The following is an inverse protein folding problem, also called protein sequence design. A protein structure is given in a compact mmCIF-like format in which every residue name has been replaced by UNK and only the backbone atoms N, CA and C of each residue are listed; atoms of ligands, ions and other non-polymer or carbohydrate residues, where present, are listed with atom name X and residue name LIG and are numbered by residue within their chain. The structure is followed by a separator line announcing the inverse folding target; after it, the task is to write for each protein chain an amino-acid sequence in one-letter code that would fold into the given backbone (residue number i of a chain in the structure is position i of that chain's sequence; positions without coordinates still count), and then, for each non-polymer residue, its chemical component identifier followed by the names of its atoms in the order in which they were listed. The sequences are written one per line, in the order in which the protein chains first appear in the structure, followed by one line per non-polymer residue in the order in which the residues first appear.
data_IF_437050162552
#
_entry.id   IF_437050162552
#
_cell.length_a   1.000
_cell.length_b   1.000
_cell.length_c   1.000
_cell.angle_alpha   90.00
_cell.angle_beta   90.00
_cell.angle_gamma   90.00
#
_symmetry.space_group_name_H-M   'P 1'
#
loop_
_entity.id
_entity.type
_entity.pdbx_description
1 polymer ?
#
# COMPACT_ATOMS: atom_id res chain seq x y z
N UNK A 1 22.57 26.46 59.51
CA UNK A 1 21.98 27.46 58.53
C UNK A 1 22.18 26.45 56.67
N UNK A 2 22.43 25.00 57.16
CA UNK A 2 23.09 24.31 55.74
C UNK A 2 22.38 22.91 55.74
N UNK A 3 21.07 23.06 55.43
CA UNK A 3 20.19 21.43 55.17
C UNK A 3 19.25 21.47 54.29
N UNK A 4 18.86 22.79 53.48
CA UNK A 4 17.50 22.88 52.30
C UNK A 4 18.20 22.83 51.01
N UNK A 5 19.17 22.41 50.55
CA UNK A 5 19.88 22.64 49.21
C UNK A 5 20.34 20.52 48.57
N UNK A 6 19.64 20.20 49.08
CA UNK A 6 19.87 18.71 48.58
C UNK A 6 18.62 17.87 47.92
N UNK A 7 17.42 18.64 47.90
CA UNK A 7 15.77 18.20 47.05
C UNK A 7 15.82 18.43 45.78
N UNK A 8 16.65 19.16 45.03
CA UNK A 8 16.26 19.88 43.85
C UNK A 8 17.03 18.97 42.20
N UNK A 9 18.05 18.02 42.79
CA UNK A 9 18.62 17.12 41.84
C UNK A 9 17.87 15.75 41.04
N UNK A 10 16.74 15.17 42.04
CA UNK A 10 16.11 14.56 40.90
C UNK A 10 14.93 14.41 39.99
N UNK A 11 14.15 15.96 40.26
CA UNK A 11 13.46 15.86 39.21
C UNK A 11 13.74 16.18 37.32
N UNK A 12 15.16 16.72 37.22
CA UNK A 12 15.48 16.94 35.70
C UNK A 12 16.35 16.20 34.91
N UNK A 13 15.75 14.74 35.56
CA UNK A 13 16.74 13.59 34.75
C UNK A 13 15.31 12.28 34.39
N UNK A 14 14.06 12.57 34.93
CA UNK A 14 12.82 11.91 34.66
C UNK A 14 12.05 12.09 33.51
N UNK A 15 12.58 13.21 32.62
CA UNK A 15 11.68 14.00 31.13
C UNK A 15 12.14 13.34 30.29
N UNK A 16 13.91 12.67 29.58
CA UNK A 16 13.99 12.07 29.18
C UNK A 16 14.35 10.93 28.88
N UNK A 17 13.18 10.15 29.62
CA UNK A 17 12.55 8.09 29.67
C UNK A 17 11.64 8.04 28.48
N UNK A 18 10.92 8.91 28.41
CA UNK A 18 9.14 9.15 28.14
C UNK A 18 8.56 9.38 26.53
N UNK A 19 9.98 9.09 25.81
CA UNK A 19 10.00 8.76 24.37
C UNK A 19 10.45 7.39 23.79
N UNK A 20 10.88 6.07 24.83
CA UNK A 20 10.84 4.74 24.40
C UNK A 20 9.81 3.69 24.43
N UNK A 21 9.11 4.38 24.25
CA UNK A 21 7.40 3.55 24.91
C UNK A 21 7.21 2.70 23.42
N UNK A 22 7.31 2.87 22.02
CA UNK A 22 6.61 1.65 21.19
C UNK A 22 6.89 0.43 20.70
N UNK A 23 8.24 -0.36 21.73
CA UNK A 23 8.43 -1.22 21.79
C UNK A 23 7.90 -2.47 22.78
N UNK A 24 7.37 -1.38 23.87
CA UNK A 24 6.34 -2.46 24.69
C UNK A 24 4.59 -2.68 24.29
N UNK A 25 4.64 -1.95 23.32
CA UNK A 25 3.24 -1.62 23.10
C UNK A 25 2.80 -2.81 21.65
N UNK A 26 4.18 -2.65 21.00
CA UNK A 26 4.22 -3.56 19.72
C UNK A 26 4.30 -5.01 19.75
N UNK A 27 4.85 -5.87 21.39
CA UNK A 27 5.08 -6.94 22.01
C UNK A 27 3.44 -7.23 22.00
N UNK A 28 2.68 -6.83 22.96
CA UNK A 28 1.17 -6.93 23.58
C UNK A 28 0.07 -7.26 22.22
N UNK A 29 0.18 -6.01 21.01
CA UNK A 29 -0.37 -6.35 19.81
C UNK A 29 -0.10 -7.82 19.00
N UNK A 30 0.91 -7.73 18.82
CA UNK A 30 1.41 -8.97 18.41
C UNK A 30 1.14 -10.36 18.95
N UNK A 31 1.17 -10.76 20.44
CA UNK A 31 0.47 -11.71 21.32
C UNK A 31 -0.92 -11.76 21.02
N UNK A 32 -1.87 -10.34 20.90
CA UNK A 32 -2.97 -10.68 20.87
C UNK A 32 -3.50 -11.70 19.61
N UNK A 33 -3.03 -10.46 18.78
CA UNK A 33 -2.60 -11.09 16.79
C UNK A 33 -2.86 -13.23 17.25
N UNK A 34 -1.44 -13.46 17.68
CA UNK A 34 -1.51 -14.70 17.37
C UNK A 34 -2.60 -15.98 18.28
N UNK A 35 -2.98 -15.11 19.55
CA UNK A 35 -4.32 -15.93 20.22
C UNK A 35 -5.38 -15.61 18.64
N UNK A 36 -5.78 -14.78 18.52
CA UNK A 36 -6.97 -14.80 17.42
C UNK A 36 -6.62 -15.88 16.12
N UNK A 37 -5.35 -15.44 15.78
CA UNK A 37 -4.48 -16.93 14.94
C UNK A 37 -4.87 -17.89 15.33
N UNK A 38 -4.82 -18.44 16.72
CA UNK A 38 -5.05 -19.83 16.96
C UNK A 38 -6.57 -20.00 17.44
N UNK A 39 -7.63 -18.97 16.89
CA UNK A 39 -9.01 -19.15 17.22
C UNK A 39 -9.81 -18.93 15.77
N UNK A 40 -9.04 -18.20 14.42
CA UNK A 40 -9.54 -18.83 13.32
C UNK A 40 -9.00 -20.15 12.80
N UNK A 41 -7.59 -20.91 13.30
CA UNK A 41 -7.16 -22.14 13.32
C UNK A 41 -8.47 -23.24 13.68
N UNK A 42 -8.72 -23.40 15.04
CA UNK A 42 -9.51 -23.80 15.33
C UNK A 42 -11.37 -23.97 14.82
N UNK A 43 -12.13 -22.81 14.61
CA UNK A 43 -12.74 -22.56 13.61
C UNK A 43 -12.97 -22.87 12.44
N UNK A 44 -11.78 -22.92 11.96
CA UNK A 44 -11.41 -23.58 10.38
C UNK A 44 -11.78 -25.15 10.76
N UNK A 45 -11.16 -25.58 11.85
CA UNK A 45 -11.02 -26.94 11.59
C UNK A 45 -12.41 -27.33 12.28
N UNK A 46 -13.15 -26.74 12.55
CA UNK A 46 -14.75 -26.74 12.95
C UNK A 46 -15.84 -26.70 11.89
N UNK A 47 -15.49 -26.18 10.87
CA UNK A 47 -15.87 -25.82 9.49
C UNK A 47 -16.64 -24.94 9.65
N UNK A 48 -16.31 -23.92 11.26
CA UNK A 48 -17.12 -22.42 10.78
C UNK A 48 -16.64 -21.16 10.21
N UNK A 49 -16.43 -21.30 8.54
CA UNK A 49 -15.36 -20.54 8.02
C UNK A 49 -16.08 -19.26 7.97
N UNK A 50 -17.12 -18.41 8.66
CA UNK A 50 -17.22 -17.73 8.28
C UNK A 50 -16.63 -17.02 10.10
N UNK A 51 -16.76 -17.38 10.58
CA UNK A 51 -16.06 -17.07 12.38
C UNK A 51 -14.60 -17.50 11.92
N UNK A 52 -14.07 -18.13 11.13
CA UNK A 52 -12.70 -18.39 11.32
C UNK A 52 -12.07 -16.99 10.20
N UNK A 53 -13.19 -16.85 9.20
CA UNK A 53 -12.48 -15.12 8.27
C UNK A 53 -12.37 -14.12 9.19
N UNK A 54 -13.12 -14.03 10.10
CA UNK A 54 -13.45 -12.74 11.12
C UNK A 54 -12.52 -12.67 12.07
N UNK A 55 -12.00 -13.82 12.17
CA UNK A 55 -11.12 -14.14 13.02
C UNK A 55 -9.50 -13.81 13.04
N UNK A 56 -9.52 -14.18 11.64
CA UNK A 56 -8.15 -14.06 10.78
C UNK A 56 -7.88 -12.27 10.19
N UNK A 57 -9.04 -11.91 10.00
CA UNK A 57 -9.38 -10.67 10.04
C UNK A 57 -8.58 -9.84 11.00
N UNK A 58 -8.83 -9.88 12.47
CA UNK A 58 -8.71 -9.32 13.64
C UNK A 58 -7.46 -9.88 13.61
N UNK A 59 -7.04 -10.63 13.67
CA UNK A 59 -5.63 -10.85 13.47
C UNK A 59 -4.75 -10.17 12.72
N UNK A 60 -4.93 -9.80 11.35
CA UNK A 60 -3.97 -8.68 10.50
C UNK A 60 -4.43 -7.58 10.35
N UNK A 61 -5.54 -6.88 11.11
CA UNK A 61 -5.82 -5.76 11.69
C UNK A 61 -4.83 -5.47 12.89
N UNK A 62 -4.45 -6.54 13.99
CA UNK A 62 -3.73 -6.33 14.95
C UNK A 62 -2.18 -5.91 14.25
N UNK A 63 -1.89 -6.96 13.76
CA UNK A 63 -0.69 -7.39 12.85
C UNK A 63 -0.71 -7.61 11.53
N UNK A 64 -0.44 -6.77 10.76
CA UNK A 64 -0.29 -6.61 9.48
C UNK A 64 0.73 -7.69 9.00
N UNK A 65 2.40 -7.93 9.15
CA UNK A 65 2.87 -8.10 9.17
C UNK A 65 2.81 -10.20 9.52
N UNK A 66 1.47 -10.27 10.30
CA UNK A 66 1.38 -11.68 10.49
C UNK A 66 0.79 -12.74 9.05
N UNK A 67 1.63 -12.62 8.26
CA UNK A 67 1.25 -13.60 7.08
C UNK A 67 0.41 -14.36 7.08
N UNK A 68 0.91 -15.17 7.72
CA UNK A 68 -0.23 -17.00 8.56
C UNK A 68 -1.74 -16.27 8.39
N UNK A 69 -2.18 -15.45 9.21
CA UNK A 69 -3.17 -15.02 9.28
C UNK A 69 -4.11 -14.79 7.64
N UNK A 70 -2.80 -14.05 6.85
CA UNK A 70 -3.48 -13.95 5.49
C UNK A 70 -4.02 -15.43 4.99
N UNK A 71 -3.17 -16.75 5.34
CA UNK A 71 -2.89 -18.18 4.57
C UNK A 71 -4.48 -18.32 4.78
N UNK A 72 -4.82 -18.44 6.29
CA UNK A 72 -6.28 -19.11 6.61
C UNK A 72 -7.04 -18.02 6.33
N UNK A 73 -7.03 -16.92 6.49
CA UNK A 73 -8.52 -16.25 5.69
C UNK A 73 -8.60 -16.75 4.26
N UNK A 74 -7.64 -17.01 3.30
CA UNK A 74 -7.91 -17.43 2.14
C UNK A 74 -8.70 -18.73 2.29
N UNK A 75 -7.93 -19.40 3.53
CA UNK A 75 -9.13 -21.01 3.28
C UNK A 75 -10.02 -21.21 4.13
N UNK A 76 -10.61 -19.94 4.43
CA UNK A 76 -11.75 -19.77 5.17
C UNK A 76 -12.76 -19.13 3.87
N UNK A 77 -12.48 -18.57 2.87
CA UNK A 77 -12.74 -18.06 1.47
C UNK A 77 -12.83 -19.25 0.97
N UNK A 78 -12.03 -20.27 0.51
CA UNK A 78 -12.40 -21.18 -0.07
C UNK A 78 -13.61 -22.04 0.87
N UNK A 79 -13.48 -22.29 1.87
CA UNK A 79 -14.88 -22.94 2.52
C UNK A 79 -16.24 -22.40 2.52
N UNK A 80 -15.91 -21.04 1.61
CA UNK A 80 -17.17 -20.13 1.60
C UNK A 80 -17.70 -19.78 0.25
N UNK A 81 -16.86 -21.56 -0.77
CA UNK A 81 -17.12 -20.92 -1.78
C UNK A 81 -16.40 -19.81 -2.51
N UNK A 82 -16.34 -19.05 -1.88
CA UNK A 82 -15.50 -17.65 -2.78
C UNK A 82 -14.44 -17.49 -3.35
N UNK A 83 -14.01 -19.23 -4.05
CA UNK A 83 -12.56 -19.37 -4.77
C UNK A 83 -11.98 -18.29 -5.51
N UNK A 84 -12.55 -17.27 -6.02
CA UNK A 84 -11.79 -16.08 -6.42
C UNK A 84 -11.24 -15.32 -5.73
N UNK A 85 -11.43 -15.09 -4.49
CA UNK A 85 -11.10 -14.31 -2.85
C UNK A 85 -10.22 -15.41 -2.90
N UNK A 86 -10.15 -16.25 -2.53
CA UNK A 86 -9.68 -17.21 -2.11
C UNK A 86 -7.89 -17.44 -2.60
N UNK A 87 -8.19 -17.92 -4.09
CA UNK A 87 -6.98 -17.44 -5.38
C UNK A 87 -6.26 -16.69 -5.03
N UNK A 88 -6.65 -15.19 -5.43
CA UNK A 88 -6.00 -13.89 -5.11
C UNK A 88 -5.50 -13.69 -3.80
N UNK A 89 -6.01 -14.16 -2.49
CA UNK A 89 -5.27 -14.23 -1.37
C UNK A 89 -3.95 -15.17 -1.27
N UNK A 90 -4.47 -16.49 -1.81
CA UNK A 90 -2.89 -17.12 -1.79
C UNK A 90 -2.08 -17.09 -2.57
N UNK A 91 -2.31 -16.35 -4.20
CA UNK A 91 -1.10 -16.10 -4.55
C UNK A 91 -0.58 -14.66 -4.03
N UNK A 92 -1.25 -13.93 -3.41
CA UNK A 92 -0.13 -12.60 -2.77
C UNK A 92 0.14 -13.48 -1.65
N UNK A 93 0.23 -14.17 -0.14
CA UNK A 93 0.76 -14.98 0.24
C UNK A 93 2.31 -15.73 -0.10
N UNK A 94 1.57 -16.33 -1.69
CA UNK A 94 3.12 -17.05 -1.93
C UNK A 94 4.37 -15.99 -2.30
N UNK A 95 3.67 -14.66 -2.56
CA UNK A 95 4.98 -13.59 -2.56
C UNK A 95 5.31 -13.05 -1.45
N UNK A 96 4.63 -12.97 -0.61
CA UNK A 96 5.18 -12.11 0.53
C UNK A 96 5.86 -13.29 1.83
N UNK A 97 5.05 -14.51 1.74
CA UNK A 97 5.71 -15.60 2.49
C UNK A 97 7.13 -15.64 2.26
N UNK A 98 8.22 -16.11 3.63
CA UNK A 98 9.43 -16.64 3.36
C UNK A 98 9.77 -17.95 3.26
N UNK A 99 8.22 -18.72 4.17
CA UNK A 99 8.97 -20.07 4.82
C UNK A 99 8.25 -20.85 3.57
N UNK A 100 9.32 -21.85 3.43
CA UNK A 100 9.06 -22.80 2.04
C UNK A 100 8.06 -23.34 2.63
N UNK A 101 7.70 -23.99 3.93
CA UNK A 101 6.60 -25.33 4.13
C UNK A 101 5.30 -24.63 4.20
N UNK A 102 5.41 -23.18 4.37
CA UNK A 102 3.93 -22.49 4.27
C UNK A 102 3.46 -22.11 2.60
N UNK A 103 4.81 -22.04 1.91
CA UNK A 103 4.50 -21.98 0.47
C UNK A 103 4.16 -23.10 -0.37
N UNK A 104 4.56 -24.14 0.50
CA UNK A 104 3.90 -25.84 -0.03
C UNK A 104 2.34 -25.65 0.10
N UNK A 105 2.22 -25.42 1.46
CA UNK A 105 0.44 -25.41 1.93
C UNK A 105 0.06 -24.63 0.98
N UNK A 106 0.75 -23.71 0.73
CA UNK A 106 -0.53 -22.37 0.00
C UNK A 106 -0.50 -22.98 -1.45
N UNK A 107 0.77 -23.65 -2.20
CA UNK A 107 0.76 -24.51 -3.54
C UNK A 107 -0.35 -25.09 -3.50
N UNK A 108 -0.30 -26.64 -2.47
CA UNK A 108 -1.48 -27.30 -2.64
C UNK A 108 -3.02 -26.59 -2.42
N UNK A 109 -3.13 -25.29 -1.67
CA UNK A 109 -4.74 -25.45 -1.28
C UNK A 109 -4.63 -24.26 -2.84
N UNK A 110 -3.96 -23.84 -3.78
CA UNK A 110 -4.55 -23.21 -4.85
C UNK A 110 -4.38 -24.34 -5.95
N UNK A 111 -4.09 -25.26 -5.82
CA UNK A 111 -4.36 -26.55 -6.66
C UNK A 111 -5.80 -26.84 -6.70
N UNK A 112 -6.23 -27.51 -5.30
CA UNK A 112 -7.49 -27.64 -4.86
C UNK A 112 -8.78 -26.63 -5.47
N UNK A 113 -8.43 -25.34 -5.38
CA UNK A 113 -9.02 -23.96 -5.82
C UNK A 113 -9.34 -23.71 -7.39
N UNK A 114 -8.20 -24.21 -7.66
CA UNK A 114 -8.23 -24.26 -9.70
C UNK A 114 -8.66 -25.57 -10.23
N UNK A 115 -9.53 -26.53 -9.33
CA UNK A 115 -9.87 -27.69 -9.78
C UNK A 115 -11.14 -27.07 -9.52
N UNK A 116 -11.13 -26.37 -8.21
CA UNK A 116 -12.96 -26.28 -8.21
C UNK A 116 -13.59 -25.30 -9.28
N UNK A 117 -12.49 -24.17 -9.27
CA UNK A 117 -12.74 -23.48 -10.49
C UNK A 117 -13.05 -23.82 -11.67
N UNK A 118 -12.02 -25.05 -12.08
CA UNK A 118 -12.61 -25.79 -12.98
C UNK A 118 -14.09 -26.16 -13.48
N UNK A 119 -14.53 -26.56 -12.45
CA UNK A 119 -15.61 -27.39 -12.22
C UNK A 119 -16.95 -26.55 -12.37
N UNK A 120 -16.92 -25.43 -11.70
CA UNK A 120 -18.02 -24.30 -11.76
C UNK A 120 -17.82 -24.13 -13.30
N UNK A 121 -16.74 -23.54 -13.71
CA UNK A 121 -16.65 -23.20 -15.32
C UNK A 121 -17.71 -24.10 -16.41
N UNK A 122 -17.26 -25.57 -15.62
CA UNK A 122 -17.74 -26.60 -16.89
C UNK A 122 -19.45 -26.79 -16.77
N UNK A 123 -19.85 -26.63 -15.14
CA UNK A 123 -20.61 -26.91 -15.21
C UNK A 123 -21.79 -25.29 -15.99
N UNK A 124 -21.58 -24.48 -15.45
CA UNK A 124 -21.43 -23.03 -15.97
C UNK A 124 -21.97 -23.04 -17.57
N UNK A 125 -20.84 -23.94 -18.46
CA UNK A 125 -21.12 -23.69 -20.08
C UNK A 125 -21.81 -24.69 -20.12
N UNK A 126 -21.92 -25.92 -19.64
CA UNK A 126 -23.28 -26.93 -19.47
C UNK A 126 -24.77 -26.56 -19.23
N UNK A 127 -24.94 -25.83 -18.66
CA UNK A 127 -26.32 -25.25 -17.82
C UNK A 127 -26.09 -23.53 -19.35
N UNK A 128 -25.45 -22.71 -19.88
CA UNK A 128 -25.56 -22.26 -21.41
C UNK A 128 -25.93 -22.81 -22.09
N UNK A 129 -25.61 -24.15 -22.22
CA UNK A 129 -25.53 -25.40 -23.44
C UNK A 129 -27.16 -25.33 -23.50
N UNK A 130 -27.21 -25.99 -22.40
CA UNK A 130 -28.66 -26.52 -21.94
C UNK A 130 -29.94 -25.80 -22.46
N UNK A 131 -29.54 -24.89 -22.04
CA UNK A 131 -30.81 -23.33 -21.92
C UNK A 131 -30.43 -22.58 -23.82
N UNK A 132 -29.92 -22.58 -24.32
CA UNK A 132 -29.78 -22.37 -25.84
C UNK A 132 -30.52 -23.10 -26.79
N UNK A 133 -30.76 -24.65 -26.28
CA UNK A 133 -31.09 -25.86 -26.63
C UNK A 133 -32.95 -25.83 -26.91
N UNK A 134 -33.38 -24.96 -25.31
CA UNK A 134 -34.83 -24.88 -24.77
C UNK A 134 -35.14 -23.57 -25.75
N UNK A 135 -34.52 -22.54 -26.22
CA UNK A 135 -35.14 -21.40 -26.63
C UNK A 135 -34.87 -21.91 -28.31
N UNK A 136 -34.28 -22.44 -28.95
CA UNK A 136 -34.11 -23.10 -30.38
C UNK A 136 -35.68 -23.99 -31.23
N UNK A 137 -36.87 -23.65 -30.21
CA UNK A 137 -38.14 -24.71 -31.03
C UNK A 137 -39.68 -23.73 -30.73
N UNK A 138 -39.32 -22.66 -30.75
CA UNK A 138 -40.25 -22.12 -31.16
C UNK A 138 -40.27 -21.66 -33.06
N UNK A 139 -41.13 -22.50 -33.63
CA UNK A 139 -41.41 -22.43 -35.48
C UNK A 139 -42.52 -21.65 -35.48
N UNK A 140 -42.77 -20.33 -36.27
CA UNK A 140 -43.72 -19.95 -36.68
C UNK A 140 -43.86 -18.90 -36.42
N UNK A 141 -43.29 -17.85 -37.59
CA UNK A 141 -44.71 -16.98 -38.43
C UNK A 141 -45.05 -15.40 -37.10
N UNK A 142 -44.65 -14.70 -37.52
CA UNK A 142 -46.06 -13.45 -38.43
C UNK A 142 -44.50 -12.38 -39.16
N UNK A 143 -44.93 -12.06 -40.69
CA UNK A 143 -44.75 -11.11 -41.39
C UNK A 143 -45.46 -10.05 -40.59
N UNK A 144 -44.36 -8.67 -40.67
CA UNK A 144 -45.20 -6.71 -39.83
C UNK A 144 -43.87 -6.40 -40.46
N UNK A 145 -44.53 -6.06 -42.09
CA UNK A 145 -43.79 -4.70 -42.22
C UNK A 145 -44.29 -3.71 -41.59
N UNK A 146 -43.82 -2.49 -40.92
CA UNK A 146 -44.17 -1.15 -41.13
C UNK A 146 -43.07 -0.47 -41.08
N UNK A 147 -42.87 0.22 -41.59
CA UNK A 147 -42.20 1.55 -41.91
C UNK A 147 -42.57 2.86 -41.01
N UNK A 148 -42.38 3.12 -40.24
CA UNK A 148 -41.55 3.73 -39.45
C UNK A 148 -40.99 5.02 -39.53
N UNK A 149 -40.87 6.05 -39.83
CA UNK A 149 -39.55 7.24 -40.14
C UNK A 149 -39.63 8.00 -38.92
N UNK A 150 -38.57 8.78 -39.01
CA UNK A 150 -38.53 10.19 -38.24
C UNK A 150 -39.03 10.07 -36.54
N UNK A 151 -37.35 10.57 -35.90
CA UNK A 151 -37.19 10.94 -34.82
C UNK A 151 -35.40 11.55 -34.70
N UNK A 152 -35.08 12.67 -35.86
CA UNK A 152 -33.97 13.51 -34.87
C UNK A 152 -34.50 14.16 -33.77
N UNK A 153 -33.55 13.91 -33.25
CA UNK A 153 -33.97 14.48 -31.22
C UNK A 153 -32.42 15.17 -30.30
N UNK A 154 -31.82 16.27 -30.71
CA UNK A 154 -30.88 17.29 -30.46
C UNK A 154 -30.12 16.65 -29.52
N UNK A 155 -28.58 16.97 -29.87
CA UNK A 155 -27.92 18.34 -30.09
C UNK A 155 -28.19 18.37 -27.97
N UNK A 156 -27.52 17.83 -27.45
CA UNK A 156 -27.41 17.75 -26.13
C UNK A 156 -25.30 18.74 -25.97
N UNK A 157 -25.63 19.86 -26.60
CA UNK A 157 -24.38 20.75 -26.42
C UNK A 157 -23.54 20.79 -24.93
N UNK A 158 -23.20 19.63 -24.43
CA UNK A 158 -22.67 19.81 -23.31
C UNK A 158 -21.32 20.84 -23.41
N UNK A 159 -21.64 22.04 -22.18
CA UNK A 159 -20.60 22.89 -22.36
C UNK A 159 -19.50 21.98 -22.19
N UNK A 160 -18.57 22.47 -22.75
CA UNK A 160 -16.93 21.90 -22.63
C UNK A 160 -16.92 22.61 -21.21
N UNK A 161 -16.92 22.38 -20.02
CA UNK A 161 -15.55 21.60 -19.22
C UNK A 161 -14.41 21.35 -20.28
N UNK A 162 -13.63 21.62 -20.34
CA UNK A 162 -12.44 21.66 -21.28
C UNK A 162 -11.12 21.34 -19.77
N UNK A 163 -11.88 19.86 -19.71
CA UNK A 163 -10.79 19.37 -18.83
C UNK A 163 -9.57 19.48 -19.32
N UNK A 164 -8.68 20.54 -18.96
CA UNK A 164 -7.62 20.46 -19.36
C UNK A 164 -6.81 19.87 -19.95
N UNK A 165 -6.50 19.35 -20.55
CA UNK A 165 -5.87 17.99 -21.44
C UNK A 165 -4.59 18.30 -21.00
N UNK A 166 -3.94 17.09 -19.94
CA UNK A 166 -2.94 17.03 -19.03
C UNK A 166 -2.04 16.80 -20.68
N UNK A 167 -1.19 18.09 -21.01
CA UNK A 167 -0.63 18.64 -21.80
C UNK A 167 0.66 17.39 -22.95
N UNK A 168 0.37 15.93 -22.25
CA UNK A 168 1.81 14.98 -22.95
C UNK A 168 0.81 13.74 -22.81
N UNK A 169 -0.58 13.89 -23.05
CA UNK A 169 -1.45 12.70 -23.05
C UNK A 169 -1.68 12.06 -24.74
N UNK A 170 -0.80 10.84 -25.51
CA UNK A 170 -0.45 10.61 -26.66
C UNK A 170 -2.33 10.23 -26.85
N UNK A 171 -2.59 10.47 -28.67
CA UNK A 171 -3.21 9.90 -29.04
C UNK A 171 -4.30 8.36 -28.52
N UNK A 172 -3.70 7.81 -28.19
CA UNK A 172 -4.42 5.86 -27.89
C UNK A 172 -6.04 6.39 -28.05
N UNK A 173 -6.77 5.34 -28.38
CA UNK A 173 -8.16 4.84 -28.55
C UNK A 173 -7.89 5.08 -26.99
N UNK A 174 -9.55 5.43 -26.38
CA UNK A 174 -9.79 5.06 -25.06
C UNK A 174 -10.07 3.67 -24.86
N UNK A 175 -9.41 3.05 -23.95
CA UNK A 175 -9.84 1.42 -23.49
C UNK A 175 -8.64 0.60 -24.44
N UNK A 176 -7.79 1.05 -24.48
CA UNK A 176 -6.48 0.25 -25.48
C UNK A 176 -5.61 -0.12 -24.61
N UNK A 177 -5.07 -1.36 -24.68
CA UNK A 177 -3.67 -1.60 -23.31
C UNK A 177 -2.54 -0.62 -23.38
N UNK A 178 -2.52 0.23 -24.55
CA UNK A 178 -1.60 1.39 -24.80
C UNK A 178 -1.98 2.14 -23.60
N UNK A 179 -2.78 3.06 -23.92
CA UNK A 179 -3.51 3.81 -22.74
C UNK A 179 -4.03 3.57 -21.44
N UNK A 180 -4.26 2.09 -21.09
CA UNK A 180 -3.81 1.37 -19.65
C UNK A 180 -2.75 1.60 -19.05
N UNK A 181 -1.55 0.79 -20.34
CA UNK A 181 -0.42 1.18 -19.25
C UNK A 181 0.29 2.50 -19.48
N UNK A 182 0.06 3.52 -20.51
CA UNK A 182 0.34 4.90 -20.07
C UNK A 182 -0.40 5.44 -18.77
N UNK A 183 -1.59 4.87 -18.07
CA UNK A 183 -2.16 5.75 -17.44
C UNK A 183 -1.93 5.01 -16.32
N UNK A 184 -0.96 3.43 -15.94
CA UNK A 184 -0.95 3.27 -14.94
C UNK A 184 1.05 3.65 -15.01
N UNK A 185 1.65 3.87 -15.56
CA UNK A 185 3.13 4.75 -15.39
C UNK A 185 3.20 6.24 -15.25
N UNK A 186 1.62 6.84 -15.25
CA UNK A 186 1.64 8.12 -14.92
C UNK A 186 1.64 8.06 -13.60
N UNK A 187 0.15 6.70 -13.21
CA UNK A 187 -0.05 6.89 -11.58
C UNK A 187 1.12 6.66 -10.66
N UNK A 188 2.25 5.68 -11.32
CA UNK A 188 3.52 5.22 -10.65
C UNK A 188 4.98 6.32 -10.93
N UNK A 189 4.33 7.36 -11.59
CA UNK A 189 5.39 8.29 -11.77
C UNK A 189 4.73 9.66 -10.94
N UNK A 190 3.25 9.54 -10.43
CA UNK A 190 3.07 10.37 -9.34
C UNK A 190 3.13 10.44 -8.30
N UNK A 191 3.20 8.89 -8.10
CA UNK A 191 3.27 8.35 -6.60
C UNK A 191 4.89 8.56 -6.36
N UNK A 192 6.15 8.57 -7.24
CA UNK A 192 7.48 8.45 -6.98
C UNK A 192 7.18 10.29 -6.98
N UNK A 193 6.98 10.83 -7.42
CA UNK A 193 6.96 12.33 -7.28
C UNK A 193 6.62 12.79 -5.97
N UNK A 194 5.33 12.35 -5.47
CA UNK A 194 4.89 12.34 -4.06
C UNK A 194 5.76 12.27 -2.97
N UNK A 195 6.59 10.97 -3.26
CA UNK A 195 7.79 10.49 -2.45
C UNK A 195 8.68 11.28 -2.06
N UNK A 196 9.39 11.73 -3.30
CA UNK A 196 10.20 12.48 -3.57
C UNK A 196 10.47 13.82 -3.12
N UNK A 197 8.96 14.39 -3.09
CA UNK A 197 8.53 15.70 -2.67
C UNK A 197 8.54 15.92 -0.95
N UNK A 198 7.69 14.65 -0.30
CA UNK A 198 8.31 14.12 1.09
C UNK A 198 9.69 14.19 1.50
N UNK A 199 10.07 13.88 0.93
CA UNK A 199 11.53 13.64 1.68
C UNK A 199 12.58 14.52 1.52
N UNK A 200 12.38 16.04 0.57
CA UNK A 200 12.67 16.66 -0.08
C UNK A 200 12.09 17.73 1.39
N UNK A 201 10.75 17.87 1.45
CA UNK A 201 10.29 18.29 2.38
C UNK A 201 10.84 18.08 4.00
N UNK A 202 11.08 16.69 4.50
CA UNK A 202 11.84 16.12 5.40
C UNK A 202 12.96 16.80 5.61
N UNK A 203 13.98 16.93 4.74
CA UNK A 203 15.53 17.27 4.55
C UNK A 203 15.29 18.56 5.11
N UNK A 204 14.29 19.36 4.22
CA UNK A 204 13.66 20.69 4.53
C UNK A 204 14.08 21.69 5.92
N UNK A 205 13.08 20.92 7.13
CA UNK A 205 12.53 20.36 7.67
C UNK A 205 13.42 19.73 9.02
N UNK A 206 13.97 19.11 8.66
CA UNK A 206 15.02 18.95 9.27
C UNK A 206 16.68 19.81 9.33
N UNK A 207 16.84 20.07 8.23
CA UNK A 207 18.00 21.21 8.00
C UNK A 207 17.53 22.32 9.17
N UNK A 208 16.20 22.94 8.99
CA UNK A 208 15.24 23.98 9.73
C UNK A 208 15.63 23.93 11.00
N UNK A 209 15.66 22.59 11.15
CA UNK A 209 15.53 22.39 12.72
C UNK A 209 16.69 22.63 13.52
N UNK A 210 17.53 21.96 13.00
CA UNK A 210 19.01 21.76 13.13
C UNK A 210 19.68 23.28 13.16
N UNK A 211 19.72 24.09 12.30
CA UNK A 211 19.72 25.18 12.13
C UNK A 211 19.34 26.30 13.34
N UNK A 212 17.92 26.33 13.51
CA UNK A 212 17.53 26.73 14.90
C UNK A 212 17.99 26.10 16.13
N UNK A 213 18.14 25.23 16.27
CA UNK A 213 18.71 24.21 17.60
C UNK A 213 20.47 24.51 17.67
N UNK A 214 20.99 25.24 16.69
CA UNK A 214 22.14 25.11 16.80
C UNK A 214 22.51 27.08 17.18
N UNK A 215 21.65 27.61 16.75
CA UNK A 215 21.75 29.21 16.86
C UNK A 215 21.11 29.72 18.27
N UNK A 216 20.41 28.46 18.85
CA UNK A 216 19.98 28.79 20.22
C UNK A 216 21.09 27.88 21.36
N UNK A 217 21.91 27.00 20.68
CA UNK A 217 22.67 26.28 21.53
C UNK A 217 23.85 27.75 21.31
N UNK A 218 24.06 28.61 20.26
CA UNK A 218 24.96 29.53 20.03
C UNK A 218 25.15 30.51 20.62
N UNK A 219 23.74 30.62 21.17
CA UNK A 219 23.09 32.32 21.90
C UNK A 219 23.31 31.58 23.39
N UNK A 220 22.89 30.65 24.08
CA UNK A 220 22.97 30.25 25.14
C UNK A 220 25.01 30.08 25.42
N UNK A 221 25.46 29.44 24.45
CA UNK A 221 27.42 29.38 24.93
C UNK A 221 27.78 31.22 25.13
N UNK A 222 27.22 31.97 24.40
CA UNK A 222 28.21 32.92 24.10
C UNK A 222 27.30 33.97 25.79
N UNK A 223 25.49 33.57 26.42
CA UNK A 223 25.39 33.93 27.78
C UNK A 223 26.09 33.57 28.73
N UNK A 224 26.29 32.45 28.28
CA UNK A 224 27.46 31.25 29.45
C UNK A 224 28.39 32.38 29.86
N UNK A 225 29.45 33.18 29.39
CA UNK A 225 30.48 33.51 29.43
C UNK A 225 30.58 34.74 30.50
N UNK A 226 29.12 35.23 30.44
CA UNK A 226 28.52 36.28 31.11
C UNK A 226 28.06 36.29 32.52
N UNK A 227 27.34 34.98 32.82
CA UNK A 227 26.60 34.43 33.68
C UNK A 227 27.13 32.89 34.15
N UNK A 228 27.86 32.36 34.41
CA UNK A 228 27.98 30.53 34.83
C UNK A 228 27.29 30.43 35.39
N UNK A 229 26.34 30.29 36.67
CA UNK A 229 25.20 29.74 37.28
C UNK A 229 24.10 29.64 36.91
N UNK A 230 23.69 30.52 35.76
CA UNK A 230 22.08 30.55 35.08
C UNK A 230 21.50 29.15 35.02
N UNK A 231 20.83 28.26 35.63
CA UNK A 231 19.88 26.94 34.93
C UNK A 231 19.15 27.12 33.76
N UNK A 232 18.90 28.57 32.98
CA UNK A 232 18.29 28.95 32.29
C UNK A 232 18.83 28.51 30.95
N UNK A 233 20.83 28.79 31.52
CA UNK A 233 21.66 28.71 30.22
C UNK A 233 21.82 27.02 29.80
N UNK A 234 21.59 26.39 30.84
CA UNK A 234 21.68 24.71 30.90
C UNK A 234 20.32 24.16 30.23
N UNK A 235 19.56 24.61 30.46
CA UNK A 235 18.05 24.04 29.87
C UNK A 235 18.51 24.76 28.04
N UNK A 236 18.59 25.75 27.68
CA UNK A 236 18.76 26.12 26.35
C UNK A 236 19.69 25.45 25.97
N UNK A 237 21.25 25.10 26.47
CA UNK A 237 21.74 24.20 25.91
C UNK A 237 21.06 23.25 25.59
N UNK A 238 20.36 22.57 26.43
CA UNK A 238 20.07 21.40 26.32
C UNK A 238 18.95 20.97 25.11
N UNK A 239 18.00 22.69 25.17
CA UNK A 239 16.87 22.21 23.84
C UNK A 239 17.74 22.28 22.69
N UNK A 240 18.36 23.48 22.12
CA UNK A 240 19.58 23.37 21.50
C UNK A 240 20.16 22.36 20.49
N UNK A 241 20.64 21.43 21.47
CA UNK A 241 21.25 20.06 21.40
C UNK A 241 20.23 19.22 20.56
N UNK A 242 18.91 18.90 21.82
CA UNK A 242 17.75 18.15 21.21
C UNK A 242 17.42 18.62 19.59
N UNK A 243 17.37 20.08 19.47
CA UNK A 243 17.00 20.28 18.36
C UNK A 243 17.59 20.06 16.94
N UNK A 244 18.85 19.69 17.36
CA UNK A 244 20.12 19.36 16.50
C UNK A 244 19.87 17.79 16.21
N UNK A 245 19.67 16.92 16.99
CA UNK A 245 19.75 15.90 17.21
C UNK A 245 18.34 15.43 16.34
N UNK A 246 17.42 15.80 16.06
CA UNK A 246 15.95 15.60 15.57
C UNK A 246 16.00 16.09 14.35
N UNK A 247 16.85 17.53 14.14
CA UNK A 247 16.59 17.75 12.90
C UNK A 247 17.41 16.80 12.18
N UNK A 248 18.95 16.60 12.62
CA UNK A 248 19.42 15.55 12.12
C UNK A 248 18.93 13.52 11.63
N UNK A 249 18.54 13.30 12.56
CA UNK A 249 17.32 12.43 12.19
C UNK A 249 16.67 12.38 11.27
N UNK A 250 15.88 13.91 11.07
CA UNK A 250 14.95 13.59 9.88
C UNK A 250 15.40 14.43 8.38
N UNK A 251 16.51 14.80 8.33
CA UNK A 251 17.61 14.78 7.31
C UNK A 251 17.78 13.21 6.96
N UNK A 252 18.47 12.26 7.59
CA UNK A 252 18.86 11.16 7.49
C UNK A 252 18.06 10.11 7.02
N UNK A 253 16.57 10.36 7.80
CA UNK A 253 15.59 9.62 6.73
C UNK A 253 14.62 10.28 5.35
N UNK A 254 14.82 11.36 5.84
CA UNK A 254 14.38 11.96 4.21
C UNK A 254 15.71 12.04 2.68
N UNK A 255 16.46 12.01 3.23
CA UNK A 255 17.94 11.70 2.59
C UNK A 255 17.46 10.44 1.06
N UNK A 256 17.74 9.42 2.19
CA UNK A 256 17.79 8.12 0.73
C UNK A 256 16.04 8.04 0.14
N UNK A 257 14.91 8.30 0.92
CA UNK A 257 13.23 8.57 0.06
C UNK A 257 13.73 9.55 -1.07
N UNK A 258 14.31 11.04 -0.67
CA UNK A 258 14.36 11.70 -1.81
C UNK A 258 15.13 11.16 -2.93
N UNK A 259 16.42 10.85 -3.03
CA UNK A 259 17.69 10.03 -3.80
C UNK A 259 17.00 9.03 -4.25
N UNK A 260 16.61 7.55 -3.57
CA UNK A 260 16.09 6.76 -4.54
C UNK A 260 15.13 7.00 -5.03
N UNK A 261 14.09 7.63 -4.70
CA UNK A 261 12.74 8.05 -5.55
C UNK A 261 13.23 9.28 -7.02
N UNK A 262 13.70 9.92 -6.62
CA UNK A 262 14.25 11.00 -7.72
C UNK A 262 15.23 10.13 -8.59
N UNK A 263 16.31 9.25 -8.14
CA UNK A 263 16.71 8.26 -9.41
C UNK A 263 16.13 7.65 -10.33
N UNK A 264 14.85 6.63 -9.51
CA UNK A 264 13.71 5.83 -10.23
C UNK A 264 12.98 6.36 -10.88
N UNK A 265 12.59 8.14 -10.81
CA UNK A 265 12.04 9.06 -11.57
C UNK A 265 12.97 9.39 -12.94
N UNK A 266 14.18 9.39 -12.73
CA UNK A 266 15.29 9.96 -13.90
C UNK A 266 15.61 8.74 -14.85
N UNK A 267 15.61 7.58 -14.25
CA UNK A 267 15.83 6.15 -15.09
C UNK A 267 13.80 6.35 -15.88
N UNK A 268 13.11 6.33 -15.52
CA UNK A 268 11.95 6.37 -16.14
C UNK A 268 11.23 7.40 -17.07
N UNK A 269 12.54 8.95 -16.83
CA UNK A 269 11.97 9.77 -17.38
C UNK A 269 13.08 9.45 -18.94
N UNK A 270 14.12 8.74 -18.90
CA UNK A 270 15.42 8.92 -19.56
C UNK A 270 14.92 7.56 -20.74
N UNK A 271 14.13 6.38 -20.00
CA UNK A 271 13.80 5.26 -21.13
C UNK A 271 12.60 5.52 -21.99
N UNK A 272 11.88 6.46 -22.16
CA UNK A 272 11.29 6.53 -23.34
C UNK A 272 11.86 7.30 -24.65
N UNK A 273 12.88 7.58 -24.27
CA UNK A 273 14.07 8.58 -25.29
C UNK A 273 14.40 7.47 -26.41
N UNK A 274 14.44 6.25 -26.06
CA UNK A 274 15.41 5.56 -26.43
C UNK A 274 14.78 4.11 -27.22
N UNK A 275 13.38 4.29 -26.40
CA UNK A 275 12.78 3.07 -27.56
C UNK A 275 11.52 3.16 -28.22
N UNK A 276 11.76 4.29 -28.68
CA UNK A 276 10.33 4.63 -29.71
C UNK A 276 10.22 4.36 -30.97
N UNK A 277 10.91 3.15 -31.01
CA UNK A 277 10.63 2.27 -32.43
C UNK A 277 10.58 0.72 -32.18
N UNK A 278 10.32 0.26 -31.26
CA UNK A 278 10.04 -0.93 -30.42
C UNK A 278 8.90 -1.25 -29.45
N UNK A 279 7.84 -0.98 -29.37
CA UNK A 279 6.59 -0.76 -29.15
C UNK A 279 6.79 -1.73 -28.12
N UNK A 280 6.34 -1.36 -26.52
CA UNK A 280 5.88 -2.39 -25.14
C UNK A 280 5.97 -4.01 -25.56
N UNK A 281 6.35 -5.26 -25.88
CA UNK A 281 5.98 -6.39 -26.09
C UNK A 281 5.97 -6.97 -25.05
N UNK A 282 4.40 -7.43 -24.98
CA UNK A 282 3.99 -8.54 -24.05
C UNK A 282 4.47 -9.35 -24.45
N UNK A 283 5.34 -10.18 -23.10
CA UNK A 283 6.48 -11.52 -23.63
C UNK A 283 5.83 -12.54 -22.16
N UNK A 284 5.19 -13.42 -22.84
CA UNK A 284 4.99 -14.02 -21.77
C UNK A 284 5.88 -15.40 -21.59
N UNK A 285 6.75 -14.92 -20.62
CA UNK A 285 7.34 -15.59 -19.73
C UNK A 285 7.06 -16.37 -18.77
N UNK A 286 6.95 -18.09 -19.37
CA UNK A 286 6.69 -18.88 -17.91
C UNK A 286 5.40 -18.76 -17.68
N UNK A 287 4.63 -18.28 -18.41
CA UNK A 287 3.03 -18.36 -18.33
C UNK A 287 2.31 -17.30 -16.93
N UNK A 288 3.67 -16.35 -17.17
CA UNK A 288 3.46 -14.86 -16.49
C UNK A 288 3.38 -13.96 -17.37
N UNK A 289 2.73 -13.07 -17.81
CA UNK A 289 2.74 -12.08 -18.33
C UNK A 289 3.25 -10.82 -17.26
N UNK A 290 4.48 -11.05 -18.48
CA UNK A 290 5.76 -9.61 -17.66
C UNK A 290 5.42 -8.85 -18.81
N UNK A 291 5.33 -7.44 -18.50
CA UNK A 291 5.62 -6.31 -18.90
C UNK A 291 6.97 -5.60 -19.33
N UNK A 292 7.81 -6.14 -20.65
CA UNK A 292 8.93 -5.97 -20.64
C UNK A 292 9.07 -4.47 -21.29
N UNK A 293 9.78 -3.22 -20.51
CA UNK A 293 10.26 -1.39 -20.58
C UNK A 293 11.43 -1.84 -21.44
#
# INVERSE_FOLDING_TARGET
MMRALRCLFPLVLGLGLLTSAPALAQSDAEEQARERLVEAKQELEAGNFETARSAADAALRLYPSLYEAMMYKALAYEGLGELKRAKGLLSTFKQVSFADEAKARADEALARIQEKLGEVRKAAVEQEASALAADGSEDGAEEGEEAGSAGLGSGGSASGLQVARPLDMPDFPAGSEEFLSWMLYRQQLAELKIRRDTGIALIAGGAGLAGLGSAIAAAMISRSSVNPGDPNIAAGHGAGLGAIASGATLVCIGLPIALMNGLKASRMSKSRTSTARLGPQLDLQAGTLALRF
#
